data_IF_113489707953
#
_entry.id   IF_113489707953
#
_cell.length_a   1.000
_cell.length_b   1.000
_cell.length_c   1.000
_cell.angle_alpha   90.00
_cell.angle_beta   90.00
_cell.angle_gamma   90.00
#
_symmetry.space_group_name_H-M   'P 1'
#
loop_
_entity.id
_entity.type
_entity.pdbx_description
1 polymer ?
#
# COMPACT_ATOMS: atom_id res chain seq x y z
N UNK A 1 45.21 16.84 -23.75
CA UNK A 1 45.36 18.41 -24.02
C UNK A 1 44.09 18.91 -23.01
N UNK A 2 44.29 18.94 -21.94
CA UNK A 2 43.06 19.42 -20.76
C UNK A 2 42.55 20.61 -21.30
N UNK A 3 41.62 20.98 -21.11
CA UNK A 3 40.89 22.52 -20.55
C UNK A 3 39.48 22.66 -19.45
N UNK A 4 40.42 22.95 -18.39
CA UNK A 4 39.42 23.47 -17.35
C UNK A 4 38.74 24.56 -17.57
N UNK A 5 37.67 25.26 -17.29
CA UNK A 5 36.73 26.14 -16.66
C UNK A 5 35.40 26.34 -15.71
N UNK A 6 35.41 26.19 -14.43
CA UNK A 6 35.24 27.00 -13.41
C UNK A 6 33.97 27.75 -13.57
N UNK A 7 33.19 27.49 -12.27
CA UNK A 7 32.93 28.66 -11.15
C UNK A 7 31.61 29.48 -12.18
N UNK A 8 30.72 29.54 -11.49
CA UNK A 8 30.32 30.24 -10.11
C UNK A 8 28.68 30.21 -9.34
N UNK A 9 28.42 30.12 -8.38
CA UNK A 9 27.46 30.86 -7.54
C UNK A 9 26.24 31.24 -7.40
N UNK A 10 25.15 31.42 -7.07
CA UNK A 10 24.55 32.74 -6.57
C UNK A 10 23.34 32.23 -5.31
N UNK A 11 24.00 33.19 -4.44
CA UNK A 11 23.00 33.33 -3.44
C UNK A 11 21.82 33.93 -3.56
N UNK A 12 21.34 33.82 -2.72
CA UNK A 12 19.61 34.59 -2.29
C UNK A 12 18.78 34.35 -1.35
N UNK A 13 19.14 34.86 0.28
CA UNK A 13 18.46 35.33 1.13
C UNK A 13 17.38 35.91 1.31
N UNK A 14 16.27 35.69 1.66
CA UNK A 14 15.26 36.86 2.38
C UNK A 14 15.08 36.62 4.06
N UNK A 15 15.24 37.07 5.05
CA UNK A 15 14.87 37.04 6.32
C UNK A 15 13.15 37.78 6.13
N UNK A 16 12.34 37.67 7.77
CA UNK A 16 11.62 38.17 8.07
C UNK A 16 10.49 37.50 9.13
N UNK A 17 10.93 37.14 10.08
CA UNK A 17 10.02 36.97 11.04
C UNK A 17 9.56 38.90 12.00
N UNK A 18 8.42 38.51 12.58
CA UNK A 18 8.11 39.43 13.36
C UNK A 18 7.08 38.87 14.71
N UNK A 19 7.55 39.41 16.16
CA UNK A 19 6.35 39.28 17.28
C UNK A 19 4.83 39.51 17.06
N UNK A 20 4.36 38.37 18.15
CA UNK A 20 4.43 38.65 19.51
C UNK A 20 3.15 38.83 20.17
N UNK A 21 2.77 38.38 21.26
CA UNK A 21 1.63 38.96 22.05
C UNK A 21 0.43 38.43 23.17
N UNK A 22 1.47 38.24 24.37
CA UNK A 22 0.78 37.23 25.34
C UNK A 22 -0.29 38.52 26.17
N UNK A 23 -1.08 37.75 26.29
CA UNK A 23 -1.99 38.53 27.45
C UNK A 23 -3.02 37.34 28.19
N UNK A 24 -2.59 37.37 29.47
CA UNK A 24 -3.07 36.85 31.07
C UNK A 24 -3.80 37.65 31.11
N UNK A 25 -4.76 37.64 32.06
CA UNK A 25 -5.31 38.60 32.68
C UNK A 25 -6.96 37.62 33.28
N UNK A 26 -6.28 37.45 34.96
CA UNK A 26 -7.49 37.15 35.68
C UNK A 26 -8.19 38.50 36.04
N UNK A 27 -9.22 37.72 36.26
CA UNK A 27 -10.32 38.28 37.94
C UNK A 27 -11.12 37.10 38.41
N UNK A 28 -10.90 36.93 39.66
CA UNK A 28 -11.84 36.56 40.33
C UNK A 28 -12.92 37.38 41.02
N UNK A 29 -14.09 37.14 41.50
CA UNK A 29 -14.86 37.79 42.34
C UNK A 29 -15.41 36.67 42.46
N UNK A 30 -15.87 36.79 43.90
CA UNK A 30 -16.50 35.93 44.75
C UNK A 30 -17.97 36.66 44.67
N UNK A 31 -19.20 36.45 45.15
CA UNK A 31 -20.33 36.86 45.61
C UNK A 31 -21.38 35.82 46.17
N UNK A 32 -21.30 35.53 47.58
CA UNK A 32 -22.29 34.48 48.20
C UNK A 32 -23.68 34.96 47.99
N UNK A 33 -24.50 34.09 47.76
CA UNK A 33 -26.40 34.02 48.31
C UNK A 33 -26.96 33.04 48.39
N UNK A 34 -26.89 32.65 49.56
CA UNK A 34 -27.68 31.38 50.90
C UNK A 34 -29.21 30.95 50.05
N UNK A 35 -29.90 29.81 50.06
CA UNK A 35 -30.94 29.11 50.33
C UNK A 35 -31.48 28.27 49.07
N UNK A 36 -32.37 27.63 48.89
CA UNK A 36 -33.12 26.22 50.27
C UNK A 36 -32.09 24.92 50.03
N UNK A 37 -32.01 24.35 50.83
CA UNK A 37 -31.76 22.42 50.96
C UNK A 37 -33.51 22.55 50.27
N UNK A 38 -33.11 21.79 48.84
CA UNK A 38 -34.46 20.77 48.22
C UNK A 38 -33.34 19.95 48.08
N UNK A 39 -33.35 18.68 49.38
CA UNK A 39 -32.99 17.85 49.05
C UNK A 39 -33.93 16.72 47.63
N UNK A 40 -34.17 16.74 46.77
CA UNK A 40 -34.73 16.13 45.81
C UNK A 40 -34.20 14.94 45.70
N UNK A 41 -34.94 13.77 46.55
CA UNK A 41 -34.69 12.31 45.85
C UNK A 41 -34.30 11.91 44.45
N UNK A 42 -33.48 11.85 44.51
CA UNK A 42 -32.52 11.36 42.94
C UNK A 42 -32.69 9.47 43.34
N UNK A 43 -33.50 9.17 42.26
CA UNK A 43 -33.41 7.91 42.41
C UNK A 43 -32.70 7.40 42.09
N UNK A 44 -32.02 6.14 42.86
CA UNK A 44 -30.91 5.58 42.42
C UNK A 44 -30.29 5.23 40.88
N UNK A 45 -29.19 5.94 40.25
CA UNK A 45 -29.04 5.89 38.95
C UNK A 45 -28.78 4.51 38.90
N UNK A 46 -29.62 3.92 38.47
CA UNK A 46 -29.51 2.46 38.03
C UNK A 46 -28.17 2.59 37.04
N UNK A 47 -27.34 1.98 37.64
CA UNK A 47 -25.93 1.67 37.37
C UNK A 47 -26.52 0.71 35.91
N UNK A 48 -26.24 1.26 34.73
CA UNK A 48 -26.55 0.82 33.60
C UNK A 48 -25.00 -0.30 33.10
N UNK A 49 -24.57 -1.66 33.64
CA UNK A 49 -24.02 -2.01 33.72
C UNK A 49 -23.46 -2.31 31.61
N UNK A 50 -22.87 -1.12 31.43
CA UNK A 50 -22.65 -1.16 29.92
C UNK A 50 -22.05 -3.07 29.85
N UNK A 51 -21.82 -3.87 29.30
CA UNK A 51 -21.57 -5.14 28.73
C UNK A 51 -20.30 -4.63 28.50
N UNK A 52 -19.00 -5.49 28.94
CA UNK A 52 -17.86 -4.95 29.09
C UNK A 52 -17.36 -5.09 27.13
N UNK A 53 -16.54 -3.79 27.47
CA UNK A 53 -15.95 -3.51 25.76
C UNK A 53 -15.58 -5.34 25.60
N UNK A 54 -16.18 -5.94 24.08
CA UNK A 54 -15.08 -7.01 24.02
C UNK A 54 -14.18 -6.76 23.48
N UNK A 55 -13.80 -8.44 24.52
CA UNK A 55 -11.89 -8.32 25.00
C UNK A 55 -11.50 -8.46 23.44
N UNK A 56 -10.66 -7.21 23.70
CA UNK A 56 -10.03 -6.62 21.83
C UNK A 56 -9.01 -7.74 21.85
N UNK A 57 -8.39 -8.43 22.84
CA UNK A 57 -7.59 -9.17 22.56
C UNK A 57 -7.39 -10.36 21.70
N UNK A 58 -9.07 -10.94 22.20
CA UNK A 58 -9.64 -12.29 21.11
C UNK A 58 -9.32 -11.45 19.53
N UNK A 59 -9.92 -10.22 19.50
CA UNK A 59 -9.99 -9.67 18.20
C UNK A 59 -8.82 -9.02 17.21
N UNK A 60 -7.47 -9.26 18.70
CA UNK A 60 -6.37 -8.79 18.05
C UNK A 60 -5.24 -10.08 18.29
N UNK A 61 -6.13 -11.51 17.99
CA UNK A 61 -5.30 -12.35 17.64
C UNK A 61 -4.62 -12.30 15.95
N UNK A 62 -2.89 -11.58 16.35
CA UNK A 62 -2.01 -11.55 15.04
C UNK A 62 -2.33 -12.13 14.26
N UNK A 63 -2.43 -11.77 12.61
CA UNK A 63 -2.57 -12.59 11.75
C UNK A 63 -1.91 -13.53 11.39
N UNK A 64 -2.00 -15.06 12.17
CA UNK A 64 -1.33 -16.25 12.10
C UNK A 64 -1.92 -16.44 9.93
N UNK A 65 -1.31 -16.62 9.65
CA UNK A 65 -1.35 -16.88 8.16
C UNK A 65 -1.98 -18.18 8.02
N UNK A 66 -3.15 -18.71 7.52
CA UNK A 66 -4.32 -19.69 7.11
C UNK A 66 -3.40 -20.46 6.22
N UNK A 67 -3.30 -21.34 5.93
CA UNK A 67 -2.26 -21.96 5.07
C UNK A 67 -1.03 -21.30 4.45
N UNK A 68 0.03 -20.70 4.85
CA UNK A 68 0.62 -19.80 4.85
C UNK A 68 0.37 -18.43 3.85
N UNK A 69 -1.40 -18.04 4.20
CA UNK A 69 -1.51 -16.83 3.17
C UNK A 69 -1.77 -16.18 3.99
N UNK A 70 -1.55 -14.47 4.17
CA UNK A 70 -2.25 -13.70 5.07
C UNK A 70 -3.09 -12.75 4.46
N UNK A 71 -4.66 -12.32 5.52
CA UNK A 71 -5.18 -11.44 4.87
C UNK A 71 -4.90 -10.20 4.89
N UNK A 72 -5.59 -9.66 3.85
CA UNK A 72 -4.92 -7.89 3.76
C UNK A 72 -5.20 -7.03 4.74
N UNK A 73 -6.26 -7.17 5.50
CA UNK A 73 -6.22 -6.94 7.01
C UNK A 73 -4.69 -7.06 7.57
N UNK A 74 -4.46 -8.60 8.29
CA UNK A 74 -3.30 -8.87 8.73
C UNK A 74 -2.29 -7.69 8.61
N UNK A 75 -1.88 -7.76 7.04
CA UNK A 75 -0.85 -7.47 6.48
C UNK A 75 -0.64 -5.96 7.34
N UNK A 76 -1.77 -5.04 7.15
CA UNK A 76 -2.14 -3.33 7.60
C UNK A 76 -2.00 -3.55 9.22
N UNK A 77 -2.46 -4.41 9.91
CA UNK A 77 -2.39 -4.29 11.17
C UNK A 77 -1.11 -4.76 11.92
N UNK A 78 -0.53 -5.55 11.30
CA UNK A 78 0.55 -5.96 11.75
C UNK A 78 1.59 -5.56 10.75
N UNK A 79 1.87 -4.36 10.56
CA UNK A 79 2.58 -3.56 9.69
C UNK A 79 4.27 -3.44 9.51
N UNK A 80 4.43 -3.28 10.58
CA UNK A 80 5.43 -2.73 11.59
C UNK A 80 6.28 -4.23 11.86
N UNK A 81 6.05 -5.55 11.96
CA UNK A 81 6.15 -6.75 12.49
C UNK A 81 6.66 -7.37 10.70
N UNK A 82 5.48 -7.29 10.26
CA UNK A 82 5.39 -7.52 8.46
C UNK A 82 6.66 -7.28 7.29
N UNK A 83 6.67 -5.56 7.69
CA UNK A 83 7.69 -4.96 6.67
C UNK A 83 8.95 -5.81 6.29
N UNK A 84 9.11 -5.67 5.41
CA UNK A 84 10.91 -6.35 4.62
C UNK A 84 10.56 -8.06 3.90
N UNK A 85 9.46 -8.27 5.01
CA UNK A 85 8.85 -9.79 4.82
C UNK A 85 8.62 -10.52 3.49
N UNK A 86 8.73 -11.47 3.34
CA UNK A 86 8.11 -11.98 1.88
C UNK A 86 6.74 -12.28 2.15
N UNK A 87 5.71 -12.19 2.20
CA UNK A 87 4.14 -12.60 2.22
C UNK A 87 3.59 -13.30 1.30
N UNK A 88 2.69 -13.75 1.26
CA UNK A 88 1.25 -14.48 0.41
C UNK A 88 0.45 -14.31 0.90
N UNK A 89 -0.10 -13.75 0.01
CA UNK A 89 -1.36 -12.61 -0.03
C UNK A 89 -2.32 -13.01 -1.27
N UNK A 90 -3.67 -13.27 -0.54
CA UNK A 90 -5.00 -13.66 -1.67
C UNK A 90 -6.22 -12.64 -1.32
N UNK A 91 -5.98 -12.22 -2.63
CA UNK A 91 -7.80 -11.41 -2.80
C UNK A 91 -7.93 -10.50 -3.76
N UNK A 92 -9.37 -10.48 -4.49
CA UNK A 92 -9.37 -9.76 -5.42
C UNK A 92 -9.34 -8.32 -5.90
N UNK A 93 -8.87 -8.47 -7.12
CA UNK A 93 -8.56 -6.89 -8.10
C UNK A 93 -9.72 -6.28 -8.29
N UNK A 94 -9.82 -5.21 -7.00
CA UNK A 94 -10.89 -3.73 -7.17
C UNK A 94 -10.10 -2.59 -8.10
N UNK A 95 -9.42 -2.68 -8.40
CA UNK A 95 -8.40 -1.67 -9.41
C UNK A 95 -7.08 -1.97 -10.01
N UNK A 96 -7.41 -1.86 -11.38
CA UNK A 96 -6.23 -1.91 -12.29
C UNK A 96 -5.69 -0.34 -12.56
N UNK A 97 -4.22 -0.05 -12.89
CA UNK A 97 -3.53 0.88 -13.15
C UNK A 97 -3.75 0.51 -14.77
N UNK A 98 -3.75 2.30 -15.36
CA UNK A 98 -4.02 2.24 -16.49
C UNK A 98 -2.90 1.47 -17.39
N UNK A 99 -2.97 0.78 -18.38
CA UNK A 99 -2.51 -0.33 -19.26
C UNK A 99 -1.14 0.74 -20.36
N UNK A 100 -0.02 0.66 -19.80
CA UNK A 100 1.37 1.08 -20.59
C UNK A 100 1.59 0.74 -21.30
N UNK A 101 1.37 1.02 -22.97
CA UNK A 101 1.99 -0.20 -24.45
C UNK A 101 3.15 0.01 -24.60
N UNK A 102 3.71 1.15 -23.81
CA UNK A 102 5.10 0.88 -23.73
C UNK A 102 5.88 -0.43 -23.66
N UNK A 103 5.35 -0.89 -22.31
CA UNK A 103 5.81 -1.91 -21.16
C UNK A 103 5.16 -3.32 -21.36
N UNK A 104 4.04 -3.15 -22.07
CA UNK A 104 3.37 -4.09 -22.30
C UNK A 104 3.28 -4.79 -23.35
N UNK A 105 3.48 -4.09 -24.45
CA UNK A 105 3.77 -4.51 -26.00
C UNK A 105 4.82 -3.86 -26.26
N UNK A 106 6.38 -3.61 -26.00
CA UNK A 106 7.52 -2.60 -26.86
C UNK A 106 7.53 -3.31 -28.29
N UNK A 107 6.76 -2.48 -29.23
CA UNK A 107 6.79 -2.26 -30.91
C UNK A 107 8.29 -2.51 -30.86
N UNK A 108 8.71 -2.48 -31.82
CA UNK A 108 10.72 -2.93 -32.30
C UNK A 108 9.88 -1.25 -33.45
N UNK A 109 9.77 -0.24 -32.71
CA UNK A 109 9.54 1.44 -33.81
C UNK A 109 10.78 2.09 -32.97
N UNK A 110 11.80 1.93 -34.57
CA UNK A 110 12.29 3.28 -34.45
C UNK A 110 11.80 4.48 -34.53
N UNK A 111 11.68 5.90 -34.08
CA UNK A 111 11.45 6.92 -33.74
C UNK A 111 10.56 7.16 -32.93
N UNK A 112 11.50 7.96 -32.14
CA UNK A 112 10.56 8.96 -31.67
C UNK A 112 9.77 9.50 -30.40
N UNK A 113 9.85 9.61 -29.67
CA UNK A 113 9.11 10.77 -28.49
C UNK A 113 8.26 10.17 -28.06
N UNK A 114 7.84 9.13 -27.22
CA UNK A 114 6.60 9.01 -26.02
C UNK A 114 6.89 9.88 -24.76
N UNK A 115 6.83 11.10 -24.94
CA UNK A 115 6.91 11.39 -23.55
C UNK A 115 5.18 11.28 -22.31
N UNK A 116 4.73 10.08 -22.36
CA UNK A 116 4.09 9.45 -21.91
C UNK A 116 4.27 8.89 -20.35
N UNK A 117 4.68 9.70 -19.09
CA UNK A 117 5.07 9.43 -18.14
C UNK A 117 4.05 7.67 -17.70
N UNK A 118 4.54 7.02 -18.06
CA UNK A 118 4.42 5.58 -17.43
C UNK A 118 5.26 5.57 -16.03
N UNK A 119 4.19 5.76 -15.21
CA UNK A 119 4.53 5.88 -13.61
C UNK A 119 5.32 4.47 -12.99
N UNK A 120 4.11 3.62 -13.34
CA UNK A 120 4.23 2.12 -12.77
C UNK A 120 2.83 1.55 -13.39
N UNK A 121 3.28 -0.17 -13.61
CA UNK A 121 1.67 -0.88 -13.33
C UNK A 121 2.13 -1.20 -12.47
N UNK A 122 0.50 -1.41 -11.47
CA UNK A 122 0.04 -1.72 -10.18
C UNK A 122 -1.40 -2.37 -10.27
N UNK A 123 -1.73 -3.09 -9.40
CA UNK A 123 -3.30 -3.46 -9.54
C UNK A 123 -3.49 -3.50 -7.61
N UNK A 124 -4.53 -3.36 -7.56
CA UNK A 124 -5.47 -2.79 -5.97
C UNK A 124 -6.13 -4.37 -5.47
N UNK A 125 -5.81 -4.97 -4.88
CA UNK A 125 -6.63 -6.35 -4.52
C UNK A 125 -6.74 -5.49 -2.59
N UNK A 126 -8.45 -6.29 -2.84
CA UNK A 126 -8.78 -6.28 -1.31
C UNK A 126 -9.04 -7.95 -0.83
N UNK A 127 -9.35 -8.06 0.55
CA UNK A 127 -9.55 -9.23 1.15
C UNK A 127 -10.80 -9.53 1.11
N UNK A 128 -11.05 -10.47 1.79
CA UNK A 128 -12.29 -11.13 2.34
C UNK A 128 -13.19 -10.23 2.67
N UNK A 129 -13.07 -8.90 3.16
CA UNK A 129 -13.74 -8.10 4.02
C UNK A 129 -14.30 -6.83 3.29
N UNK A 130 -13.40 -6.53 1.73
CA UNK A 130 -13.89 -5.99 0.50
C UNK A 130 -13.63 -4.47 1.39
N UNK A 131 -12.91 -4.28 2.30
CA UNK A 131 -12.55 -2.74 3.20
C UNK A 131 -10.73 -2.57 2.87
N UNK A 132 -10.45 -3.74 3.23
CA UNK A 132 -8.85 -3.23 3.39
C UNK A 132 -8.14 -4.30 1.87
N UNK A 133 -7.43 -2.60 1.36
CA UNK A 133 -7.31 -3.04 0.35
C UNK A 133 -5.30 -2.92 0.45
N UNK A 134 -4.91 -3.47 -0.77
CA UNK A 134 -3.30 -3.83 -0.84
C UNK A 134 -2.69 -3.55 -2.13
N UNK A 135 -1.92 -2.23 -2.67
CA UNK A 135 -1.51 -2.51 -3.60
C UNK A 135 -0.80 -3.53 -4.44
N UNK A 136 -0.56 -3.76 -5.46
CA UNK A 136 0.69 -5.04 -5.78
C UNK A 136 1.28 -4.25 -6.92
N UNK A 137 2.64 -4.43 -7.10
CA UNK A 137 3.10 -3.57 -8.29
C UNK A 137 4.64 -4.55 -8.61
N UNK A 138 5.57 -4.73 -9.23
CA UNK A 138 6.91 -5.27 -9.34
C UNK A 138 6.50 -6.68 -10.52
N UNK A 139 5.48 -6.87 -11.22
CA UNK A 139 4.93 -8.14 -11.57
C UNK A 139 5.37 -7.81 -12.93
N UNK A 140 5.62 -8.94 -13.83
CA UNK A 140 6.00 -8.62 -15.30
C UNK A 140 5.26 -8.16 -16.19
N UNK A 141 5.23 -6.78 -16.72
CA UNK A 141 4.26 -6.29 -17.45
C UNK A 141 2.95 -7.15 -18.21
N UNK A 142 3.86 -7.95 -19.01
CA UNK A 142 2.56 -8.79 -19.63
C UNK A 142 1.45 -9.63 -19.38
N UNK A 143 1.61 -9.88 -17.73
CA UNK A 143 0.06 -10.09 -16.89
C UNK A 143 -0.94 -8.61 -17.03
N UNK A 144 -0.42 -7.27 -16.65
CA UNK A 144 -0.88 -6.64 -17.12
C UNK A 144 -2.49 -6.33 -17.93
N UNK A 145 -2.35 -6.53 -19.29
CA UNK A 145 -3.55 -6.35 -20.05
C UNK A 145 -4.49 -7.61 -19.65
N UNK A 146 -4.33 -8.74 -19.10
CA UNK A 146 -5.45 -9.81 -18.78
C UNK A 146 -5.78 -9.77 -17.08
N UNK A 147 -5.04 -8.46 -16.49
CA UNK A 147 -5.87 -8.63 -15.29
C UNK A 147 -7.50 -7.52 -15.79
N UNK A 148 -8.02 -8.20 -14.42
CA UNK A 148 -9.93 -7.39 -14.61
C UNK A 148 -10.22 -7.40 -13.02
N UNK A 149 -10.49 -6.17 -12.94
CA UNK A 149 -11.59 -6.21 -11.97
C UNK A 149 -12.34 -7.26 -11.46
N UNK A 150 -12.89 -7.63 -10.44
CA UNK A 150 -13.20 -9.01 -9.88
C UNK A 150 -12.53 -10.43 -9.77
N UNK A 151 -11.02 -10.35 -10.78
CA UNK A 151 -10.15 -11.82 -10.60
C UNK A 151 -10.10 -11.94 -9.16
N UNK A 152 -9.81 -13.28 -8.94
CA UNK A 152 -8.67 -13.15 -7.76
C UNK A 152 -7.30 -13.49 -7.97
N UNK A 153 -6.64 -13.43 -7.37
CA UNK A 153 -4.93 -12.94 -7.20
C UNK A 153 -4.52 -13.57 -6.15
N UNK A 154 -3.80 -14.65 -5.92
CA UNK A 154 -2.82 -15.54 -4.95
C UNK A 154 -1.03 -15.23 -5.77
N UNK A 155 -0.48 -14.32 -4.46
CA UNK A 155 0.66 -13.75 -4.85
C UNK A 155 1.58 -13.73 -3.65
N UNK A 156 3.16 -14.21 -4.27
CA UNK A 156 3.82 -13.71 -3.30
C UNK A 156 4.96 -12.90 -3.61
N UNK A 157 5.35 -11.92 -2.33
CA UNK A 157 5.94 -10.80 -2.43
C UNK A 157 6.39 -10.46 -1.18
N UNK A 158 7.39 -9.31 -1.70
CA UNK A 158 7.76 -8.61 -0.47
C UNK A 158 6.46 -7.11 0.25
N UNK A 159 6.38 -7.55 1.24
CA UNK A 159 5.53 -6.52 1.93
C UNK A 159 6.24 -4.94 2.43
N UNK A 160 6.46 -4.31 1.60
CA UNK A 160 7.27 -3.34 1.61
C UNK A 160 6.40 -1.89 2.25
N UNK A 161 7.27 -0.89 3.11
CA UNK A 161 7.11 0.00 3.33
C UNK A 161 6.60 0.98 2.32
N UNK A 162 5.81 1.99 2.33
CA UNK A 162 5.45 3.12 1.06
C UNK A 162 6.41 4.09 1.02
N UNK A 163 7.21 4.24 1.86
CA UNK A 163 8.25 5.05 1.78
C UNK A 163 9.79 4.53 1.31
N UNK A 164 9.99 3.97 0.97
CA UNK A 164 10.99 3.02 0.51
C UNK A 164 11.23 2.90 -0.46
N UNK A 165 9.83 2.41 -1.43
CA UNK A 165 9.70 2.72 -2.94
C UNK A 165 10.14 3.83 -3.43
N UNK A 166 11.14 4.33 -3.53
CA UNK A 166 11.37 5.46 -4.00
C UNK A 166 11.08 5.79 -5.54
N UNK A 167 9.84 6.45 -5.68
CA UNK A 167 9.80 7.19 -7.59
C UNK A 167 9.37 7.03 -8.25
N UNK A 168 8.13 5.72 -7.98
CA UNK A 168 7.22 5.18 -9.03
C UNK A 168 5.80 4.85 -9.02
N UNK A 169 5.42 4.90 -7.43
CA UNK A 169 3.78 4.85 -7.28
C UNK A 169 3.53 5.52 -6.19
N UNK A 170 2.43 6.15 -6.24
CA UNK A 170 1.41 7.03 -4.97
C UNK A 170 1.08 5.65 -4.62
N UNK A 171 0.72 5.29 -2.92
CA UNK A 171 0.19 4.08 -2.57
C UNK A 171 -0.49 4.62 -1.41
N UNK A 172 -1.78 4.74 -1.27
CA UNK A 172 -2.75 5.59 0.23
C UNK A 172 -2.30 4.99 1.46
N UNK A 173 -2.01 5.84 2.43
CA UNK A 173 -1.14 5.82 3.65
C UNK A 173 -1.89 4.28 3.83
N UNK A 174 -2.91 4.49 4.09
CA UNK A 174 -3.95 3.39 4.58
C UNK A 174 -3.66 1.79 4.19
N UNK A 175 -3.05 1.76 2.53
CA UNK A 175 -3.14 0.72 1.91
C UNK A 175 -1.54 -0.08 2.02
N UNK A 176 -1.53 -1.00 1.90
CA UNK A 176 -0.28 -1.91 2.18
C UNK A 176 0.31 -2.17 0.51
N UNK A 177 1.86 -2.19 0.45
CA UNK A 177 2.62 -2.30 -0.69
C UNK A 177 2.70 -4.03 -0.85
N UNK A 178 2.81 -4.54 -1.77
CA UNK A 178 3.16 -6.03 -1.94
C UNK A 178 4.53 -5.56 -3.34
N UNK A 179 5.38 -5.91 -3.50
CA UNK A 179 6.29 -6.32 -4.76
C UNK A 179 6.29 -7.43 -4.92
N UNK A 180 5.67 -7.75 -5.86
CA UNK A 180 5.53 -9.61 -6.33
C UNK A 180 6.37 -9.96 -6.61
N UNK A 181 6.37 -10.76 -6.25
CA UNK A 181 7.77 -12.32 -6.60
C UNK A 181 7.30 -13.25 -7.47
N UNK A 182 6.01 -13.60 -7.28
CA UNK A 182 5.15 -14.41 -7.81
C UNK A 182 3.73 -14.45 -8.11
N UNK A 183 3.15 -15.16 -8.79
CA UNK A 183 1.89 -14.98 -8.96
C UNK A 183 1.91 -16.77 -9.49
N UNK A 184 0.58 -17.26 -8.33
CA UNK A 184 0.04 -18.59 -8.41
C UNK A 184 -0.66 -18.60 -9.17
N UNK A 185 -1.10 -19.64 -9.54
CA UNK A 185 -2.47 -20.61 -10.62
C UNK A 185 -2.34 -19.28 -12.15
N UNK A 186 -1.65 -18.71 -12.28
CA UNK A 186 -1.66 -17.84 -13.44
C UNK A 186 0.20 -18.19 -14.21
N UNK A 187 0.11 -17.85 -15.54
CA UNK A 187 1.38 -17.68 -16.11
C UNK A 187 1.71 -16.89 -17.56
N UNK A 188 2.50 -16.22 -17.92
CA UNK A 188 2.55 -15.70 -19.21
C UNK A 188 3.88 -16.10 -19.86
N UNK A 189 4.13 -16.39 -21.01
CA UNK A 189 4.82 -16.85 -21.71
C UNK A 189 5.66 -15.48 -22.56
N UNK A 190 7.17 -15.66 -23.47
CA UNK A 190 7.76 -14.62 -24.18
C UNK A 190 6.97 -14.40 -25.04
N UNK A 191 6.01 -14.95 -25.71
CA UNK A 191 4.70 -14.68 -26.92
C UNK A 191 3.74 -13.60 -26.23
N UNK A 192 3.84 -13.74 -25.01
CA UNK A 192 2.47 -12.77 -24.66
C UNK A 192 1.32 -13.93 -23.98
N UNK A 193 1.26 -15.23 -24.22
CA UNK A 193 0.26 -16.58 -24.22
C UNK A 193 0.19 -16.66 -22.79
N UNK A 194 -1.21 -15.79 -22.19
CA UNK A 194 -1.41 -15.87 -20.67
C UNK A 194 -2.49 -17.26 -20.70
N UNK A 195 -2.13 -17.39 -19.44
CA UNK A 195 -3.05 -18.61 -18.73
C UNK A 195 -3.09 -18.95 -17.53
N UNK A 196 -3.95 -19.29 -17.40
CA UNK A 196 -4.67 -20.13 -15.77
C UNK A 196 -5.46 -21.25 -15.76
N UNK A 197 -4.97 -21.44 -17.33
CA UNK A 197 -5.79 -23.19 -16.71
C UNK A 197 -4.54 -24.31 -16.43
N UNK A 198 -4.52 -25.07 -15.20
CA UNK A 198 -3.73 -25.39 -14.57
C UNK A 198 -2.66 -26.67 -15.72
N UNK A 199 -3.32 -27.03 -16.37
CA UNK A 199 -2.62 -27.97 -17.09
C UNK A 199 -1.60 -27.35 -17.95
N UNK A 200 -2.38 -26.38 -18.70
CA UNK A 200 -1.47 -25.21 -19.92
C UNK A 200 -0.07 -24.92 -18.90
N UNK A 201 -0.36 -24.23 -17.62
CA UNK A 201 0.43 -23.70 -16.87
C UNK A 201 1.94 -24.46 -16.83
N UNK A 202 1.23 -25.49 -16.33
CA UNK A 202 1.77 -26.99 -15.57
C UNK A 202 2.93 -27.45 -17.48
N UNK A 203 2.47 -27.34 -18.15
CA UNK A 203 2.90 -27.79 -19.45
C UNK A 203 3.86 -26.30 -20.07
N UNK A 204 3.74 -24.74 -19.41
CA UNK A 204 4.71 -23.95 -19.72
C UNK A 204 5.56 -24.01 -19.02
N UNK A 205 5.46 -24.71 -17.58
CA UNK A 205 6.55 -24.79 -16.71
C UNK A 205 7.48 -25.47 -17.06
N UNK A 206 6.91 -26.77 -17.69
CA UNK A 206 7.82 -27.94 -18.10
C UNK A 206 8.81 -27.59 -19.25
N UNK A 207 8.31 -26.69 -20.17
CA UNK A 207 8.67 -26.26 -21.08
C UNK A 207 10.60 -25.09 -20.50
N UNK A 208 10.03 -24.50 -19.56
CA UNK A 208 10.80 -23.58 -19.22
C UNK A 208 10.50 -22.09 -20.35
N UNK A 209 8.92 -22.11 -20.59
CA UNK A 209 8.53 -20.80 -21.11
C UNK A 209 7.66 -19.97 -20.24
N UNK A 210 7.78 -20.09 -19.01
CA UNK A 210 7.21 -19.19 -18.49
C UNK A 210 7.82 -18.14 -17.74
N UNK A 211 7.30 -17.07 -17.79
CA UNK A 211 7.94 -15.94 -17.44
C UNK A 211 7.53 -15.45 -15.73
N UNK A 212 9.73 -16.23 -15.10
CA UNK A 212 9.31 -15.75 -14.19
C UNK A 212 9.14 -13.87 -13.74
N UNK A 213 8.89 -13.73 -12.38
CA UNK A 213 9.12 -12.15 -12.11
C UNK A 213 10.45 -12.24 -11.10
N UNK A 214 11.11 -12.03 -12.59
CA UNK A 214 12.66 -12.04 -11.72
C UNK A 214 12.66 -10.63 -11.58
N UNK A 215 12.84 -10.19 -10.45
CA UNK A 215 13.19 -8.43 -9.84
C UNK A 215 14.09 -8.23 -10.87
N UNK A 216 13.81 -6.78 -11.14
CA UNK A 216 14.03 -6.17 -11.72
C UNK A 216 14.90 -5.53 -11.16
N UNK A 217 15.53 -6.16 -9.97
CA UNK A 217 16.69 -5.91 -8.87
C UNK A 217 17.90 -5.97 -8.91
N UNK A 218 18.31 -6.03 -10.06
CA UNK A 218 19.60 -6.42 -10.96
C UNK A 218 20.29 -5.12 -10.79
N UNK A 219 20.79 -4.12 -9.56
CA UNK A 219 21.52 -3.47 -9.41
C UNK A 219 22.41 -2.79 -10.38
N UNK A 220 21.41 -1.12 -10.11
CA UNK A 220 22.48 -0.02 -10.68
C UNK A 220 23.03 -0.03 -9.40
N UNK A 221 24.85 -1.07 -9.67
CA UNK A 221 25.99 0.05 -9.37
C UNK A 221 26.40 1.08 -10.12
#
# INVERSE_FOLDING_TARGET
MAIRRQRTAVLNAVLGGFFGGVFLTSCAQEATQAGPELHEQVAPKVAIELPAPPDFDGAMAAAKPVDGIYSTWGLIYDKQKLIDKVVRVRGKIVEVSDDCPNLTKPRKRKSRQVVSKCQSLSVVIAGDDDLHTIRVTGYHPYYHPHFKVGMELDITGQYVEQTRFLGMVYVEPDNGLIVAHRLHGMGVNRAGKFTTNRNELSQMIARGELLEIKHAMKETD
#
